data_IF_111677386222
#
_entry.id   IF_111677386222
#
_cell.length_a   1.000
_cell.length_b   1.000
_cell.length_c   1.000
_cell.angle_alpha   90.00
_cell.angle_beta   90.00
_cell.angle_gamma   90.00
#
_symmetry.space_group_name_H-M   'P 1'
#
loop_
_entity.id
_entity.type
_entity.pdbx_description
1 polymer ?
#
# COMPACT_ATOMS: atom_id res chain seq x y z
N UNK A 1 10.43 6.81 10.17
CA UNK A 1 10.05 8.10 9.26
C UNK A 1 9.33 7.49 8.48
N UNK A 2 8.11 8.76 8.01
CA UNK A 2 7.01 7.59 6.82
C UNK A 2 7.82 7.23 5.80
N UNK A 3 8.77 7.99 5.31
CA UNK A 3 9.53 8.30 3.68
C UNK A 3 10.20 6.48 4.06
N UNK A 4 10.67 5.87 4.65
CA UNK A 4 11.49 5.16 5.03
C UNK A 4 9.93 3.55 4.93
N UNK A 5 9.13 3.68 5.55
CA UNK A 5 8.06 3.16 5.91
C UNK A 5 7.20 2.80 4.62
N UNK A 6 7.23 3.95 3.53
CA UNK A 6 6.33 3.80 2.38
C UNK A 6 7.22 3.06 1.39
N UNK A 7 8.77 3.02 1.70
CA UNK A 7 9.28 2.23 0.75
C UNK A 7 9.51 1.14 0.84
N UNK A 8 9.21 0.79 2.50
CA UNK A 8 9.39 -0.85 2.55
C UNK A 8 8.46 -1.50 2.24
N UNK A 9 7.04 -0.70 2.25
CA UNK A 9 5.58 -0.67 1.75
C UNK A 9 6.07 -1.15 0.50
N UNK A 10 6.18 -0.49 -0.50
CA UNK A 10 6.04 -0.48 -1.76
C UNK A 10 6.84 -1.59 -2.47
N UNK A 11 7.90 -1.73 -2.14
CA UNK A 11 9.34 -2.93 -2.19
C UNK A 11 8.27 -4.29 -1.98
N UNK A 12 7.87 -4.30 -0.81
CA UNK A 12 7.11 -6.02 0.17
C UNK A 12 6.22 -6.01 -1.14
N UNK A 13 5.29 -4.83 -1.50
CA UNK A 13 4.17 -4.84 -2.21
C UNK A 13 4.42 -5.71 -3.69
N UNK A 14 5.64 -4.92 -4.50
CA UNK A 14 5.92 -5.30 -5.28
C UNK A 14 6.61 -7.14 -5.15
N UNK A 15 7.61 -7.03 -4.34
CA UNK A 15 7.95 -8.19 -4.07
C UNK A 15 6.59 -9.40 -3.97
N UNK A 16 5.97 -9.32 -3.45
CA UNK A 16 4.59 -9.99 -3.49
C UNK A 16 3.99 -10.33 -4.74
N UNK A 17 3.64 -9.69 -5.43
CA UNK A 17 2.74 -9.45 -6.76
C UNK A 17 3.63 -9.60 -8.36
N UNK A 18 4.74 -9.30 -8.55
CA UNK A 18 5.76 -9.85 -9.04
C UNK A 18 5.65 -11.00 -9.79
N UNK A 19 5.57 -12.14 -9.25
CA UNK A 19 5.67 -13.81 -8.78
C UNK A 19 4.32 -13.82 -9.65
N UNK A 20 4.66 -14.84 -10.89
CA UNK A 20 2.97 -15.36 -11.47
C UNK A 20 3.14 -16.43 -10.37
N UNK A 21 3.58 -17.25 -9.70
CA UNK A 21 3.31 -18.06 -8.54
C UNK A 21 1.90 -17.78 -7.65
N UNK A 22 2.05 -16.91 -7.20
CA UNK A 22 1.05 -15.91 -6.46
C UNK A 22 0.27 -15.54 -7.19
N UNK A 23 0.19 -14.50 -8.30
CA UNK A 23 -0.75 -14.22 -8.91
C UNK A 23 -0.92 -14.31 -10.54
N UNK A 24 -1.51 -15.90 -11.01
CA UNK A 24 -1.65 -15.76 -12.11
C UNK A 24 -1.78 -14.29 -13.55
N UNK A 25 -1.16 -14.59 -14.19
CA UNK A 25 -1.81 -13.71 -15.30
C UNK A 25 -3.18 -13.25 -15.40
N UNK A 26 -3.75 -14.23 -15.29
CA UNK A 26 -5.62 -14.19 -15.35
C UNK A 26 -6.08 -13.00 -14.19
N UNK A 27 -5.24 -13.00 -12.81
CA UNK A 27 -5.46 -11.95 -11.82
C UNK A 27 -4.82 -11.03 -11.84
N UNK A 28 -3.74 -10.78 -13.08
CA UNK A 28 -2.96 -9.17 -12.78
C UNK A 28 -3.45 -8.16 -13.45
N UNK A 29 -4.67 -8.30 -13.95
CA UNK A 29 -5.44 -7.36 -14.68
C UNK A 29 -6.49 -6.73 -13.18
N UNK A 30 -6.92 -7.80 -12.39
CA UNK A 30 -7.93 -7.68 -11.41
C UNK A 30 -7.31 -7.14 -10.13
N UNK A 31 -6.14 -7.81 -9.84
CA UNK A 31 -5.52 -7.63 -8.58
C UNK A 31 -4.34 -7.18 -8.54
N UNK A 32 -3.27 -6.98 -9.45
CA UNK A 32 -1.97 -6.84 -9.57
C UNK A 32 -2.15 -5.83 -9.77
N UNK A 33 -2.76 -4.99 -11.04
CA UNK A 33 -2.53 -3.49 -11.24
C UNK A 33 -3.34 -2.39 -10.14
N UNK A 34 -4.18 -3.17 -9.87
CA UNK A 34 -5.06 -2.30 -8.63
C UNK A 34 -4.16 -2.29 -7.21
N UNK A 35 -3.45 -3.05 -6.78
CA UNK A 35 -2.68 -3.60 -5.96
C UNK A 35 -1.23 -2.36 -5.92
N UNK A 36 -1.00 -2.33 -7.15
CA UNK A 36 0.43 -1.68 -7.96
C UNK A 36 0.18 -0.27 -7.27
N UNK A 37 -1.04 -0.18 -8.39
CA UNK A 37 -1.42 1.51 -8.37
C UNK A 37 -1.86 2.26 -7.33
N UNK A 38 -2.59 0.96 -6.13
CA UNK A 38 -2.51 2.37 -5.01
C UNK A 38 -1.45 2.16 -4.11
N UNK A 39 -0.55 1.16 -4.45
CA UNK A 39 0.37 1.70 -3.49
C UNK A 39 1.52 2.36 -4.26
N UNK A 40 1.17 2.98 -5.16
CA UNK A 40 2.29 3.72 -5.96
C UNK A 40 1.74 4.88 -5.48
N UNK A 41 0.37 5.05 -5.44
CA UNK A 41 -0.35 6.74 -5.40
C UNK A 41 0.02 6.82 -3.76
N UNK A 42 0.20 5.73 -2.86
CA UNK A 42 0.49 6.00 -1.82
C UNK A 42 1.74 6.77 -1.62
N UNK A 43 2.59 5.88 -2.09
CA UNK A 43 4.27 6.26 -2.53
C UNK A 43 4.22 8.14 -2.44
N UNK A 44 3.64 8.35 -3.90
CA UNK A 44 3.50 10.01 -4.44
C UNK A 44 2.59 10.62 -3.32
N UNK A 45 1.92 10.56 -2.71
CA UNK A 45 0.90 11.12 -1.43
C UNK A 45 2.07 11.76 -0.68
N UNK A 46 2.53 10.59 -0.34
CA UNK A 46 3.63 10.27 0.97
C UNK A 46 4.15 11.46 0.81
N UNK A 47 5.04 11.36 -0.17
CA UNK A 47 6.14 12.38 -0.77
C UNK A 47 6.11 13.97 -0.76
N UNK A 48 4.52 14.00 -1.23
CA UNK A 48 4.13 15.73 -1.61
C UNK A 48 3.79 15.82 -0.48
N UNK A 49 3.27 14.53 0.70
CA UNK A 49 2.60 15.22 2.15
C UNK A 49 4.07 15.83 2.68
N UNK A 50 4.89 15.45 2.56
CA UNK A 50 6.15 15.40 3.44
C UNK A 50 6.98 16.47 2.79
N UNK A 51 6.26 17.17 1.57
CA UNK A 51 6.89 18.53 0.92
C UNK A 51 7.13 19.48 1.66
N UNK A 52 7.55 20.50 2.44
CA UNK A 52 7.51 21.67 3.32
C UNK A 52 6.61 22.86 2.36
N UNK A 53 7.05 23.05 1.21
CA UNK A 53 6.65 23.93 0.37
C UNK A 53 4.47 23.79 0.10
N UNK A 54 4.23 22.30 0.17
CA UNK A 54 2.66 22.34 -0.03
C UNK A 54 1.91 23.23 1.30
N UNK A 55 0.79 23.45 0.97
CA UNK A 55 -0.28 23.88 1.93
C UNK A 55 -0.77 22.94 2.77
N UNK A 56 -1.10 23.62 3.82
CA UNK A 56 -1.59 22.55 5.02
C UNK A 56 -3.06 21.90 4.63
N UNK A 57 -3.99 23.26 3.70
CA UNK A 57 -5.20 22.47 3.73
C UNK A 57 -5.01 21.25 2.48
N UNK A 58 -4.08 21.00 1.49
CA UNK A 58 -3.71 20.69 0.42
C UNK A 58 -2.81 19.59 0.91
N UNK A 59 -2.41 19.39 2.62
CA UNK A 59 -1.79 18.37 3.36
C UNK A 59 -2.88 17.31 4.29
N UNK A 60 -3.94 18.37 3.89
CA UNK A 60 -4.54 17.72 4.94
C UNK A 60 -5.74 16.49 3.94
N UNK A 61 -5.84 16.93 2.86
CA UNK A 61 -6.82 16.49 1.40
C UNK A 61 -5.75 15.04 1.15
N UNK A 62 -4.57 15.15 1.47
CA UNK A 62 -3.61 14.24 1.07
C UNK A 62 -3.64 13.31 1.88
N UNK A 63 -3.37 13.33 3.24
CA UNK A 63 -3.81 12.53 4.73
C UNK A 63 -4.87 11.87 4.10
N UNK A 64 -6.14 11.87 3.67
CA UNK A 64 -7.50 11.40 3.64
C UNK A 64 -7.42 10.93 2.62
N UNK A 65 -6.79 11.07 1.23
CA UNK A 65 -6.76 10.21 0.33
C UNK A 65 -5.25 8.88 0.44
N UNK A 66 -4.52 9.28 1.67
CA UNK A 66 -3.36 8.17 1.79
C UNK A 66 -4.11 7.28 2.82
N UNK A 67 -5.05 7.97 3.58
CA UNK A 67 -5.98 6.57 4.79
C UNK A 67 -7.01 5.97 4.07
N UNK A 68 -7.49 6.68 2.63
CA UNK A 68 -8.60 5.83 1.72
C UNK A 68 -8.08 4.48 1.10
N UNK A 69 -6.65 5.14 0.61
CA UNK A 69 -6.07 4.19 -0.34
C UNK A 69 -5.41 2.83 1.00
N UNK A 70 -4.94 3.00 1.72
CA UNK A 70 -4.54 2.39 3.03
C UNK A 70 -5.68 1.23 3.13
N UNK A 71 -6.41 1.80 3.31
CA UNK A 71 -7.95 1.22 3.86
C UNK A 71 -8.16 0.25 2.30
N UNK A 72 -8.30 0.60 1.71
CA UNK A 72 -8.51 -0.03 0.23
C UNK A 72 -7.29 -1.53 -0.50
N UNK A 73 -5.91 -0.69 0.23
CA UNK A 73 -5.14 -1.70 0.17
C UNK A 73 -5.11 -3.17 0.99
N UNK A 74 -5.53 -2.78 2.31
CA UNK A 74 -6.41 -3.74 3.62
C UNK A 74 -7.01 -4.94 2.99
N UNK A 75 -8.06 -4.00 2.57
CA UNK A 75 -9.42 -4.78 1.55
C UNK A 75 -8.25 -6.05 0.52
N UNK A 76 -7.78 -5.25 -0.11
CA UNK A 76 -6.91 -5.95 -1.13
C UNK A 76 -5.96 -6.87 -0.42
N UNK A 77 -5.46 -7.17 0.08
CA UNK A 77 -4.32 -8.04 0.83
C UNK A 77 -5.36 -8.91 1.70
N UNK A 78 -6.34 -8.96 1.99
CA UNK A 78 -7.51 -9.64 3.07
C UNK A 78 -7.71 -10.48 1.54
N UNK A 79 -8.58 -10.09 0.71
CA UNK A 79 -8.80 -10.56 -0.50
C UNK A 79 -7.64 -11.85 -1.02
N UNK A 80 -7.07 -11.06 -1.24
CA UNK A 80 -5.92 -12.25 -1.98
C UNK A 80 -5.19 -13.45 -1.16
N UNK A 81 -5.41 -13.37 0.62
CA UNK A 81 -5.25 -14.29 1.64
C UNK A 81 -6.84 -15.57 1.22
N UNK A 82 -7.54 -15.02 1.54
CA UNK A 82 -8.80 -15.66 1.21
C UNK A 82 -8.69 -16.46 -0.24
N UNK A 83 -8.57 -15.90 -1.02
CA UNK A 83 -8.47 -16.46 -2.64
C UNK A 83 -6.97 -17.32 -2.39
N UNK A 84 -5.92 -17.36 -1.67
CA UNK A 84 -4.62 -18.23 -1.48
C UNK A 84 -3.50 -17.87 -2.50
N UNK A 85 -3.68 -16.42 -2.84
CA UNK A 85 -3.16 -15.96 -3.35
C UNK A 85 -0.96 -15.75 -2.81
N UNK A 86 -1.73 -15.36 -1.26
CA UNK A 86 -0.39 -15.05 -0.17
C UNK A 86 -1.12 -16.21 0.77
N UNK A 87 -0.25 -16.39 1.84
CA UNK A 87 -0.47 -17.16 2.58
C UNK A 87 -0.43 -16.59 3.80
N UNK A 88 -0.91 -16.95 5.17
CA UNK A 88 -1.02 -15.87 6.64
C UNK A 88 0.10 -15.26 6.86
N UNK A 89 1.10 -15.73 6.90
CA UNK A 89 2.34 -15.45 7.17
C UNK A 89 2.96 -14.10 6.06
N UNK A 90 2.62 -14.23 4.81
CA UNK A 90 2.63 -13.00 4.42
C UNK A 90 1.64 -11.87 3.90
N UNK A 91 0.47 -12.32 4.64
CA UNK A 91 -0.63 -11.63 4.69
C UNK A 91 -0.44 -10.48 6.35
N UNK A 92 0.04 -11.14 7.02
CA UNK A 92 0.62 -10.54 8.53
C UNK A 92 1.60 -9.13 8.44
N UNK A 93 2.83 -10.13 7.33
CA UNK A 93 3.95 -9.07 7.44
C UNK A 93 3.35 -8.11 6.48
N UNK A 94 3.10 -8.20 5.22
CA UNK A 94 2.31 -6.79 4.73
C UNK A 94 1.43 -5.88 5.43
N UNK A 95 0.52 -6.68 6.31
CA UNK A 95 -0.64 -5.68 6.82
C UNK A 95 0.06 -4.67 8.36
N UNK A 96 1.53 -5.64 8.71
CA UNK A 96 2.26 -4.76 9.80
C UNK A 96 3.03 -3.57 8.81
N UNK A 97 3.08 -3.57 8.02
CA UNK A 97 3.83 -2.58 7.04
C UNK A 97 2.94 -1.05 7.13
N UNK A 98 1.44 -1.72 6.33
CA UNK A 98 0.61 -0.76 6.38
C UNK A 98 0.76 -0.05 7.22
N UNK A 99 -0.02 -0.64 8.49
CA UNK A 99 -0.13 -0.31 10.24
C UNK A 99 1.20 0.54 10.57
N UNK A 100 2.53 0.00 10.13
CA UNK A 100 3.67 0.98 10.58
C UNK A 100 3.54 2.18 9.73
N UNK A 101 3.11 2.09 8.30
CA UNK A 101 2.89 3.52 7.78
C UNK A 101 1.69 4.70 8.39
N UNK A 102 1.02 3.66 8.75
CA UNK A 102 -0.29 4.25 9.57
C UNK A 102 -0.17 4.85 11.03
N UNK A 103 0.80 4.30 11.81
CA UNK A 103 1.91 5.01 12.97
C UNK A 103 2.59 6.20 12.83
N UNK A 104 3.51 6.50 11.62
CA UNK A 104 4.60 6.93 11.20
C UNK A 104 3.32 8.35 11.03
N UNK A 105 2.40 8.27 10.31
CA UNK A 105 1.85 9.39 9.87
C UNK A 105 0.65 9.90 10.31
N UNK A 106 0.50 9.02 12.08
CA UNK A 106 -1.13 9.48 12.88
C UNK A 106 -2.43 9.28 11.97
N UNK A 107 -2.08 8.28 11.19
CA UNK A 107 -3.69 8.08 10.27
C UNK A 107 -4.51 6.91 11.57
#
# INVERSE_FOLDING_TARGET
MALVAVKDLLQYTHDMTDHEDRYSKRRRFTYVNRIQNTVLDVYSNVGNYLDMKVDKSVKSDMLLSIRMDLNSLIGLIEISLHKGFIDARQCAIWTEKVEVLREKLKL
#
